data_IF_688115529330
#
_entry.id   IF_688115529330
#
_cell.length_a   1.000
_cell.length_b   1.000
_cell.length_c   1.000
_cell.angle_alpha   90.00
_cell.angle_beta   90.00
_cell.angle_gamma   90.00
#
_symmetry.space_group_name_H-M   'P 1'
#
loop_
_entity.id
_entity.type
_entity.pdbx_description
1 polymer ?
#
# COMPACT_ATOMS: atom_id res chain seq x y z
N UNK A 1 12.26 -1.69 41.39
CA UNK A 1 12.11 -0.66 39.76
C UNK A 1 12.98 -1.26 39.24
N UNK A 2 12.34 -2.19 38.17
CA UNK A 2 13.33 -3.00 36.73
C UNK A 2 13.32 -2.10 36.03
N UNK A 3 14.39 -1.31 35.59
CA UNK A 3 14.32 -0.17 34.66
C UNK A 3 14.72 -1.28 33.22
N UNK A 4 13.59 -0.30 32.29
CA UNK A 4 13.50 -0.72 31.19
C UNK A 4 14.53 -0.94 30.05
N UNK A 5 15.36 -2.10 29.51
CA UNK A 5 16.26 -2.19 29.01
C UNK A 5 16.39 -1.92 27.92
N UNK A 6 17.31 -1.57 27.16
CA UNK A 6 17.73 -1.60 25.45
C UNK A 6 16.17 -2.12 24.95
N UNK A 7 16.32 -3.35 24.69
CA UNK A 7 15.68 -4.58 23.93
C UNK A 7 14.15 -4.01 24.23
N UNK A 8 13.56 -3.64 25.45
CA UNK A 8 12.25 -2.85 25.81
C UNK A 8 12.24 -1.43 25.41
N UNK A 9 13.11 -0.44 25.12
CA UNK A 9 12.86 0.71 24.47
C UNK A 9 12.84 0.56 23.05
N UNK A 10 13.28 -0.72 22.74
CA UNK A 10 13.17 -0.87 20.90
C UNK A 10 11.76 -1.03 20.40
N UNK A 11 11.33 -2.11 21.72
CA UNK A 11 9.69 -2.58 21.38
C UNK A 11 8.81 -1.80 21.35
N UNK A 12 9.01 -0.74 22.33
CA UNK A 12 8.45 0.23 22.55
C UNK A 12 8.21 1.20 21.52
N UNK A 13 9.58 1.60 21.23
CA UNK A 13 9.41 2.50 19.48
C UNK A 13 9.22 1.69 18.36
N UNK A 14 9.17 0.25 18.28
CA UNK A 14 8.39 -0.36 17.31
C UNK A 14 7.31 -0.04 17.43
N UNK A 15 6.04 -0.58 18.99
CA UNK A 15 5.35 -0.40 18.80
C UNK A 15 4.52 1.01 18.29
N UNK A 16 5.32 1.98 18.51
CA UNK A 16 5.10 3.51 18.65
C UNK A 16 5.33 4.55 16.96
N UNK A 17 6.23 3.49 16.38
CA UNK A 17 6.16 3.83 14.63
C UNK A 17 5.46 2.98 14.03
N UNK A 18 4.48 1.76 14.23
CA UNK A 18 3.13 1.25 13.55
C UNK A 18 1.77 2.76 12.96
N UNK A 19 2.02 3.88 14.06
CA UNK A 19 1.20 4.51 14.20
C UNK A 19 1.23 5.46 12.50
N UNK A 20 2.60 6.25 12.60
CA UNK A 20 2.46 7.42 11.72
C UNK A 20 2.31 7.02 10.17
N UNK A 21 2.47 6.05 9.89
CA UNK A 21 2.15 5.00 8.68
C UNK A 21 0.58 5.09 8.47
N UNK A 22 -0.63 5.16 9.00
CA UNK A 22 -1.84 5.58 9.13
C UNK A 22 -1.96 7.17 8.86
N UNK A 23 -1.37 7.99 9.49
CA UNK A 23 -1.61 9.36 9.19
C UNK A 23 -0.96 9.77 7.69
N UNK A 24 0.17 9.26 6.99
CA UNK A 24 0.49 9.19 5.76
C UNK A 24 -0.61 8.74 4.73
N UNK A 25 -0.63 7.46 5.03
CA UNK A 25 -1.88 7.18 3.97
C UNK A 25 -3.36 7.84 4.17
N UNK A 26 -3.78 8.64 5.08
CA UNK A 26 -4.47 9.28 5.42
C UNK A 26 -4.29 10.96 4.37
N UNK A 27 -3.47 11.43 4.55
CA UNK A 27 -2.65 12.77 3.80
C UNK A 27 -2.35 12.67 2.44
N UNK A 28 -2.08 11.56 2.15
CA UNK A 28 -1.90 10.91 0.78
C UNK A 28 -3.60 10.68 -0.45
N UNK A 29 -4.24 10.19 0.58
CA UNK A 29 -5.75 10.61 0.10
C UNK A 29 -6.00 11.72 0.56
N UNK A 30 -6.26 12.82 1.27
CA UNK A 30 -7.12 13.68 1.23
C UNK A 30 -6.56 15.02 0.54
N UNK A 31 -4.70 14.87 0.00
CA UNK A 31 -4.55 15.59 -0.49
C UNK A 31 -5.06 15.33 -2.23
N UNK A 32 -5.55 14.56 -2.32
CA UNK A 32 -6.14 14.09 -3.93
C UNK A 32 -7.74 14.17 -4.04
N UNK A 33 -8.18 13.63 -2.74
CA UNK A 33 -9.81 13.70 -2.68
C UNK A 33 -10.19 14.45 -1.36
N UNK A 34 -10.23 15.79 -1.76
CA UNK A 34 -10.90 16.36 -0.49
C UNK A 34 -12.01 15.56 0.57
N UNK A 35 -13.06 14.70 -0.55
CA UNK A 35 -13.47 14.09 0.11
C UNK A 35 -13.46 12.30 0.30
N UNK A 36 -12.52 12.41 0.20
CA UNK A 36 -11.57 10.80 0.10
C UNK A 36 -12.45 9.64 0.97
N UNK A 37 -13.52 10.20 1.68
CA UNK A 37 -14.21 8.51 2.58
C UNK A 37 -14.82 8.68 1.75
N UNK A 38 -15.46 9.43 0.52
CA UNK A 38 -16.21 8.70 -0.72
C UNK A 38 -15.53 7.61 -1.56
N UNK A 39 -14.41 7.47 -2.02
CA UNK A 39 -13.20 6.92 -2.53
C UNK A 39 -13.52 5.49 -1.84
N UNK A 40 -13.86 4.50 -2.54
CA UNK A 40 -14.16 2.89 -2.16
C UNK A 40 -12.40 2.58 -2.29
N UNK A 41 -11.44 2.76 -2.42
CA UNK A 41 -9.81 2.54 -2.51
C UNK A 41 -9.48 3.04 -1.66
N UNK A 42 -9.55 4.38 -0.76
CA UNK A 42 -9.19 5.11 -0.09
C UNK A 42 -9.78 4.15 1.38
N UNK A 43 -11.20 4.10 1.29
CA UNK A 43 -11.63 3.20 2.66
C UNK A 43 -11.13 1.84 2.66
N UNK A 44 -11.33 1.01 1.72
CA UNK A 44 -9.93 -0.29 1.51
C UNK A 44 -8.95 0.03 1.95
N UNK A 45 -7.92 0.87 1.99
CA UNK A 45 -6.92 0.97 1.87
C UNK A 45 -6.47 1.64 3.75
N UNK A 46 -7.03 1.91 4.04
CA UNK A 46 -7.30 2.60 5.35
C UNK A 46 -7.72 1.78 6.38
N UNK A 47 -9.24 0.97 5.89
CA UNK A 47 -9.26 -0.40 6.79
C UNK A 47 -7.96 -1.57 6.67
N UNK A 48 -7.28 -1.67 5.86
CA UNK A 48 -6.36 -2.21 5.74
C UNK A 48 -5.48 -1.90 6.95
N UNK A 49 -5.16 -0.12 6.78
CA UNK A 49 -3.83 0.00 7.66
C UNK A 49 -4.23 0.02 9.22
N UNK A 50 -5.47 0.01 9.51
CA UNK A 50 -6.38 0.41 11.09
C UNK A 50 -6.77 -0.98 10.65
N UNK A 51 -7.00 -2.77 9.99
CA UNK A 51 -6.78 -3.50 10.87
C UNK A 51 -5.39 -4.18 11.24
N UNK A 52 -4.31 -4.33 10.05
CA UNK A 52 -3.05 -4.54 11.05
C UNK A 52 -1.96 -3.87 12.22
N UNK A 53 -2.12 -2.57 12.44
CA UNK A 53 -1.62 -1.94 13.31
C UNK A 53 -1.91 -2.52 14.56
N UNK A 54 -3.12 -2.81 15.09
CA UNK A 54 -3.43 -3.05 16.79
C UNK A 54 -2.61 -4.32 16.58
N UNK A 55 -2.42 -5.37 16.22
CA UNK A 55 -1.74 -6.86 15.78
C UNK A 55 0.01 -6.28 16.19
N UNK A 56 0.18 -5.58 15.06
CA UNK A 56 1.73 -5.37 15.00
C UNK A 56 1.87 -4.63 16.40
N UNK A 57 1.52 -3.39 16.60
CA UNK A 57 1.76 -3.05 17.99
C UNK A 57 1.43 -3.84 19.53
N UNK A 58 0.16 -4.68 19.26
CA UNK A 58 0.26 -5.54 20.37
C UNK A 58 1.23 -6.71 20.75
N UNK A 59 1.97 -6.93 19.39
CA UNK A 59 2.92 -8.25 19.48
C UNK A 59 4.36 -7.15 20.06
N UNK A 60 4.57 -6.32 19.26
CA UNK A 60 5.48 -5.11 20.12
C UNK A 60 5.78 -4.93 21.83
N UNK A 61 4.55 -4.26 22.05
CA UNK A 61 4.28 -3.97 23.34
C UNK A 61 4.20 -5.27 24.12
N UNK A 62 4.00 -6.76 23.65
CA UNK A 62 3.56 -8.25 24.47
C UNK A 62 5.35 -8.17 24.79
N UNK A 63 5.79 -7.64 24.04
CA UNK A 63 7.57 -7.92 23.77
C UNK A 63 8.46 -7.23 24.62
N UNK A 64 8.03 -5.87 24.44
CA UNK A 64 8.68 -5.28 25.52
C UNK A 64 8.58 -5.62 27.09
N UNK A 65 7.52 -5.93 27.03
CA UNK A 65 6.85 -6.15 28.52
C UNK A 65 7.41 -7.63 29.00
N UNK A 66 7.49 -8.84 28.08
CA UNK A 66 7.83 -9.85 28.81
C UNK A 66 9.41 -10.18 28.04
N UNK A 67 9.86 -9.85 27.13
CA UNK A 67 11.10 -9.77 27.14
C UNK A 67 11.16 -11.13 25.84
N UNK A 68 10.49 -11.61 25.24
CA UNK A 68 10.05 -12.52 24.30
C UNK A 68 8.65 -12.25 23.54
N UNK A 69 8.67 -12.71 21.76
CA UNK A 69 7.46 -12.50 21.33
C UNK A 69 6.44 -13.69 21.68
N UNK A 70 5.14 -13.53 21.47
CA UNK A 70 4.16 -14.62 21.86
C UNK A 70 3.99 -15.28 20.26
N UNK A 71 3.76 -16.32 20.05
CA UNK A 71 3.70 -16.87 18.74
C UNK A 71 2.67 -16.68 18.05
N UNK A 72 1.36 -17.04 18.58
CA UNK A 72 0.29 -16.09 17.96
C UNK A 72 0.12 -14.62 18.26
N UNK A 73 0.47 -13.86 18.54
CA UNK A 73 0.45 -12.23 17.83
C UNK A 73 1.16 -12.15 16.58
N UNK A 74 2.51 -12.76 16.87
CA UNK A 74 3.18 -12.74 15.71
C UNK A 74 2.95 -13.22 13.95
N UNK A 75 1.71 -14.16 14.64
CA UNK A 75 0.75 -14.75 13.12
C UNK A 75 0.12 -13.78 12.71
N UNK A 76 -0.80 -13.08 14.01
CA UNK A 76 -1.54 -11.95 13.95
C UNK A 76 -1.65 -10.78 13.45
N UNK A 77 -0.41 -10.66 13.38
CA UNK A 77 0.51 -9.45 13.01
C UNK A 77 0.65 -9.72 11.75
N UNK A 78 1.28 -10.76 11.03
CA UNK A 78 1.07 -11.01 10.00
C UNK A 78 0.07 -11.64 8.77
N UNK A 79 -1.08 -11.62 9.93
CA UNK A 79 -2.22 -11.99 8.95
C UNK A 79 -2.99 -10.65 8.72
N UNK A 80 -2.85 -10.04 9.77
CA UNK A 80 -3.03 -8.18 9.34
C UNK A 80 -2.15 -7.75 8.13
N UNK A 81 -0.85 -8.57 7.99
CA UNK A 81 -0.56 -7.67 6.36
C UNK A 81 -1.12 -8.48 5.64
N UNK A 82 -1.46 -9.45 5.57
CA UNK A 82 -2.29 -10.84 4.50
C UNK A 82 -3.72 -9.96 4.04
N UNK A 83 -4.69 -9.46 5.70
CA UNK A 83 -5.60 -8.40 4.87
C UNK A 83 -5.44 -7.41 4.44
N UNK A 84 -4.40 -6.43 4.79
CA UNK A 84 -4.41 -5.12 4.34
C UNK A 84 -3.90 -5.02 3.08
N UNK A 85 -3.45 -6.19 2.72
CA UNK A 85 -2.40 -6.90 0.89
C UNK A 85 -3.67 -6.95 0.06
N UNK A 86 -5.10 -7.74 0.82
CA UNK A 86 -6.35 -8.10 -0.11
C UNK A 86 -6.69 -6.74 -0.64
N UNK A 87 -7.00 -5.42 0.56
CA UNK A 87 -7.83 -4.30 0.60
C UNK A 87 -6.53 -3.77 -0.37
N UNK A 88 -5.55 -3.73 -0.49
CA UNK A 88 -4.86 -3.08 -1.32
C UNK A 88 -4.71 -3.07 -2.79
N UNK A 89 -4.41 -4.60 -3.08
CA UNK A 89 -4.53 -5.52 -4.57
C UNK A 89 -6.22 -4.57 -4.95
N UNK A 90 -7.30 -4.90 -4.17
CA UNK A 90 -8.58 -4.30 -4.90
C UNK A 90 -8.66 -2.81 -4.72
N UNK A 91 -7.49 -1.82 -4.16
CA UNK A 91 -7.50 -0.70 -4.27
C UNK A 91 -6.72 -0.06 -5.62
N UNK A 92 -5.60 -1.17 -5.66
CA UNK A 92 -4.81 -0.11 -6.63
C UNK A 92 -5.46 -1.23 -8.45
N UNK A 93 -5.84 -2.00 -7.90
CA UNK A 93 -6.17 -2.44 -9.50
C UNK A 93 -7.38 -2.45 -9.62
N UNK A 94 -8.47 -2.43 -8.59
CA UNK A 94 -9.85 -2.33 -9.07
C UNK A 94 -10.61 -3.60 -9.95
N UNK A 95 -9.78 -4.31 -9.74
CA UNK A 95 -10.02 -5.78 -10.44
C UNK A 95 -10.80 -6.96 -9.02
N UNK A 96 -12.13 -7.76 -9.27
CA UNK A 96 -12.25 -8.29 -7.70
C UNK A 96 -11.21 -9.82 -8.44
N UNK A 97 -11.01 -10.20 -9.51
CA UNK A 97 -10.42 -11.29 -9.97
C UNK A 97 -8.99 -11.13 -9.67
N UNK A 98 -8.65 -10.18 -9.65
CA UNK A 98 -6.77 -9.94 -8.92
C UNK A 98 -7.15 -9.69 -7.53
N UNK A 99 -8.12 -9.33 -6.65
CA UNK A 99 -8.20 -9.15 -5.85
C UNK A 99 -8.37 -10.38 -4.63
N UNK A 100 -9.13 -11.78 -5.78
CA UNK A 100 -9.38 -12.49 -5.33
C UNK A 100 -8.26 -13.68 -5.22
N UNK A 101 -7.21 -13.60 -6.35
CA UNK A 101 -6.13 -14.12 -6.74
C UNK A 101 -5.07 -13.66 -5.38
N UNK A 102 -4.89 -12.51 -5.16
CA UNK A 102 -3.97 -12.29 -3.57
C UNK A 102 -4.77 -12.79 -2.12
N UNK A 103 -6.23 -12.51 -2.51
CA UNK A 103 -6.72 -13.33 -1.13
C UNK A 103 -6.50 -14.97 -1.25
N UNK A 104 -6.85 -15.07 -2.02
CA UNK A 104 -6.11 -16.59 -2.47
C UNK A 104 -4.78 -17.14 -1.65
N UNK A 105 -4.10 -16.30 -2.07
CA UNK A 105 -2.61 -16.74 -2.03
C UNK A 105 -2.35 -16.10 0.03
N UNK A 106 -3.06 -15.14 0.19
CA UNK A 106 -3.02 -14.67 1.61
C UNK A 106 -3.73 -15.72 2.54
N UNK A 107 -5.00 -15.93 2.16
CA UNK A 107 -5.47 -17.33 2.63
C UNK A 107 -4.90 -18.57 3.10
N UNK A 108 -3.99 -19.00 1.96
CA UNK A 108 -3.33 -20.04 1.63
C UNK A 108 -2.03 -20.25 2.46
N UNK A 109 -1.08 -18.49 2.54
CA UNK A 109 0.16 -18.58 3.71
C UNK A 109 -0.24 -18.59 4.77
N UNK A 110 -1.79 -17.70 5.65
CA UNK A 110 -2.36 -17.96 6.65
C UNK A 110 -2.33 -19.48 7.42
N UNK A 111 -3.08 -19.97 6.36
CA UNK A 111 -3.60 -21.29 6.92
C UNK A 111 -2.36 -22.04 7.00
N UNK A 112 -1.34 -22.08 6.52
CA UNK A 112 0.11 -22.41 6.27
C UNK A 112 0.38 -22.44 7.56
N UNK A 113 0.53 -20.70 8.13
CA UNK A 113 1.13 -20.49 9.44
C UNK A 113 0.88 -20.83 10.63
N UNK A 114 -0.91 -21.09 10.28
CA UNK A 114 -1.82 -21.42 11.72
C UNK A 114 -1.71 -23.27 11.69
N UNK A 115 -2.15 -23.60 10.58
CA UNK A 115 -2.22 -24.94 10.39
C UNK A 115 -0.87 -26.14 9.69
N UNK A 116 -0.48 -25.61 9.44
CA UNK A 116 0.85 -26.31 8.23
C UNK A 116 1.39 -27.21 9.10
N UNK A 117 2.52 -27.79 8.94
CA UNK A 117 3.80 -28.44 9.45
C UNK A 117 4.61 -27.73 10.50
N UNK A 118 5.38 -28.01 11.53
CA UNK A 118 5.68 -27.33 12.55
C UNK A 118 7.60 -26.73 11.61
N UNK A 119 7.67 -27.42 10.99
CA UNK A 119 8.79 -26.52 10.24
C UNK A 119 8.50 -25.07 9.04
N UNK A 120 7.11 -25.33 9.10
CA UNK A 120 6.64 -23.97 8.02
C UNK A 120 5.95 -22.94 9.22
N UNK A 121 5.16 -23.42 9.83
CA UNK A 121 4.38 -22.76 11.00
C UNK A 121 5.46 -21.81 11.66
N UNK A 122 6.40 -22.31 12.16
CA UNK A 122 7.44 -21.77 12.83
C UNK A 122 8.73 -21.22 12.12
N UNK A 123 8.85 -21.30 11.08
CA UNK A 123 9.68 -20.37 10.45
C UNK A 123 9.36 -19.37 10.09
N UNK A 124 10.05 -18.30 10.69
CA UNK A 124 10.10 -16.64 10.19
C UNK A 124 10.59 -16.35 9.10
N UNK A 125 11.36 -16.66 8.12
CA UNK A 125 11.94 -15.59 7.32
C UNK A 125 11.24 -16.46 5.96
N UNK A 126 10.60 -17.40 6.31
CA UNK A 126 9.67 -17.95 4.88
C UNK A 126 8.60 -17.35 4.98
N UNK A 127 8.37 -17.01 6.05
CA UNK A 127 6.57 -16.17 6.27
C UNK A 127 6.89 -14.59 6.01
N UNK A 128 7.90 -13.84 6.09
CA UNK A 128 8.38 -12.61 5.97
C UNK A 128 8.73 -12.85 4.48
N UNK A 129 9.00 -13.64 3.90
CA UNK A 129 9.47 -13.88 2.54
C UNK A 129 8.26 -13.82 1.52
N UNK A 130 7.15 -14.51 1.92
CA UNK A 130 5.72 -15.35 1.57
C UNK A 130 5.28 -13.61 1.49
N UNK A 131 5.00 -13.09 2.10
CA UNK A 131 4.05 -11.82 2.43
C UNK A 131 4.79 -10.97 1.29
N UNK A 132 6.46 -10.95 0.92
CA UNK A 132 6.99 -9.33 0.87
C UNK A 132 6.85 -9.97 -0.79
N UNK A 133 6.79 -11.07 -1.19
CA UNK A 133 6.21 -11.53 -2.63
C UNK A 133 4.76 -10.85 -2.81
N UNK A 134 3.73 -11.64 -1.67
CA UNK A 134 2.35 -10.85 -1.78
C UNK A 134 2.17 -9.22 -1.98
N UNK A 135 2.99 -8.46 -1.34
CA UNK A 135 2.83 -7.32 -1.03
C UNK A 135 3.86 -6.75 -2.69
N UNK A 136 4.44 -7.39 -3.55
CA UNK A 136 5.01 -7.43 -4.58
C UNK A 136 4.05 -6.95 -5.85
N UNK A 137 3.31 -8.20 -5.46
CA UNK A 137 1.95 -8.70 -6.27
C UNK A 137 0.92 -7.66 -6.05
N UNK A 138 0.67 -7.08 -5.27
CA UNK A 138 -0.43 -6.34 -5.25
C UNK A 138 -0.29 -4.91 -5.71
N UNK A 139 1.14 -4.68 -5.40
CA UNK A 139 2.03 -3.30 -6.47
C UNK A 139 1.55 -3.66 -8.04
N UNK A 140 1.67 -4.69 -8.22
CA UNK A 140 1.83 -5.09 -9.78
C UNK A 140 1.35 -4.36 -10.79
N UNK A 141 -0.24 -4.03 -10.53
CA UNK A 141 -0.93 -3.29 -11.48
C UNK A 141 -0.56 -1.68 -11.82
N UNK A 142 -0.25 -1.36 -10.84
CA UNK A 142 0.57 0.10 -11.31
C UNK A 142 1.43 -0.02 -12.18
N UNK A 143 2.23 -0.72 -12.51
CA UNK A 143 2.89 -1.17 -13.60
C UNK A 143 2.42 -1.34 -15.01
N UNK A 144 1.40 -2.69 -15.25
CA UNK A 144 0.84 -3.60 -15.90
C UNK A 144 -0.75 -2.73 -16.49
N UNK A 145 -1.35 -2.43 -15.43
CA UNK A 145 -2.41 -2.55 -15.43
C UNK A 145 -3.35 -1.47 -16.28
N UNK A 146 -2.23 -0.13 -15.99
CA UNK A 146 -3.51 1.12 -15.94
C UNK A 146 -2.80 1.67 -17.18
N UNK A 147 -3.26 2.60 -17.69
CA UNK A 147 -2.84 2.99 -19.35
C UNK A 147 -1.08 3.24 -19.51
N UNK A 148 -0.74 3.91 -18.31
CA UNK A 148 0.52 4.68 -18.11
C UNK A 148 0.60 4.23 -16.68
N UNK A 149 2.63 3.49 -16.98
CA UNK A 149 3.38 3.28 -15.20
C UNK A 149 3.14 4.62 -14.73
N UNK A 150 2.36 4.18 -13.45
CA UNK A 150 2.36 4.98 -12.50
C UNK A 150 3.72 5.06 -11.68
N UNK A 151 4.24 6.87 -12.10
CA UNK A 151 5.36 7.23 -11.16
C UNK A 151 5.63 6.92 -9.83
N UNK A 152 4.45 6.67 -9.01
CA UNK A 152 4.70 6.62 -7.59
C UNK A 152 5.03 4.90 -7.38
N UNK A 153 5.35 4.36 -8.30
CA UNK A 153 5.99 3.21 -8.06
C UNK A 153 7.30 3.51 -7.68
N UNK A 154 8.08 3.87 -7.71
CA UNK A 154 9.71 4.50 -8.22
C UNK A 154 9.84 4.68 -6.27
N UNK A 155 9.13 5.61 -6.02
CA UNK A 155 9.45 5.65 -4.63
C UNK A 155 8.56 4.32 -3.63
N UNK A 156 7.95 4.18 -3.82
CA UNK A 156 6.96 2.92 -3.18
C UNK A 156 8.27 1.77 -2.81
N UNK A 157 8.73 1.10 -4.46
CA UNK A 157 10.08 -0.17 -4.57
C UNK A 157 11.27 0.47 -3.81
N UNK A 158 11.62 1.59 -3.74
CA UNK A 158 12.90 2.30 -2.79
C UNK A 158 12.70 2.18 -1.76
N UNK A 159 11.40 2.47 -0.97
CA UNK A 159 11.18 2.02 0.27
C UNK A 159 11.05 0.38 0.90
N UNK A 160 10.19 -0.22 -0.35
CA UNK A 160 10.27 -1.51 -0.57
C UNK A 160 11.82 -2.17 -0.18
N UNK A 161 12.82 -2.00 -0.88
CA UNK A 161 13.89 -2.58 -0.75
C UNK A 161 14.48 -2.46 -0.42
N UNK A 162 14.73 -0.69 0.18
CA UNK A 162 15.24 -0.16 1.46
C UNK A 162 14.70 -1.05 2.78
N UNK A 163 13.62 -1.27 2.86
CA UNK A 163 12.78 -2.21 4.30
C UNK A 163 13.08 -3.48 4.36
N UNK A 164 13.02 -4.22 3.25
CA UNK A 164 13.62 -5.26 3.06
C UNK A 164 15.39 -5.53 3.31
N UNK A 165 16.04 -4.69 2.96
CA UNK A 165 17.74 -4.50 3.90
C UNK A 165 17.36 -4.50 4.79
N UNK A 166 17.10 -3.86 5.49
CA UNK A 166 16.30 -3.42 7.03
C UNK A 166 16.13 -4.65 7.83
N UNK A 167 15.39 -5.13 7.51
CA UNK A 167 14.73 -6.22 7.99
C UNK A 167 15.16 -7.17 7.64
N UNK A 168 16.00 -7.65 6.67
CA UNK A 168 16.91 -8.70 6.32
C UNK A 168 18.46 -8.75 7.06
N UNK A 169 19.29 -8.06 6.50
CA UNK A 169 20.46 -7.70 6.90
C UNK A 169 20.67 -6.72 8.31
N UNK A 170 19.99 -6.55 9.22
CA UNK A 170 19.67 -5.89 9.98
C UNK A 170 20.66 -4.82 10.45
N UNK A 171 21.11 -3.52 9.44
CA UNK A 171 22.61 -3.24 9.64
C UNK A 171 23.06 -2.03 10.67
N UNK A 172 21.58 -1.48 11.19
CA UNK A 172 21.51 -1.12 12.27
C UNK A 172 21.00 -1.71 13.88
N UNK A 173 21.46 -2.87 13.71
CA UNK A 173 20.83 -3.59 14.64
C UNK A 173 19.51 -3.76 15.56
N UNK A 174 18.98 -3.46 16.51
CA UNK A 174 18.40 -3.33 17.35
C UNK A 174 17.15 -2.03 16.77
N UNK A 175 17.76 -1.26 16.12
CA UNK A 175 17.33 -0.17 15.88
C UNK A 175 16.70 -0.28 14.58
N UNK A 176 17.16 -0.99 13.56
CA UNK A 176 16.69 -1.63 12.13
C UNK A 176 15.47 -1.90 11.60
N UNK A 177 14.23 -2.04 12.41
CA UNK A 177 12.91 -2.55 12.78
C UNK A 177 11.94 -1.36 12.95
N UNK A 178 12.41 -0.38 13.96
CA UNK A 178 11.85 0.85 13.89
C UNK A 178 12.23 1.59 13.01
N UNK A 179 13.43 1.64 12.10
CA UNK A 179 13.61 2.49 11.22
C UNK A 179 13.06 1.92 9.69
N UNK A 180 12.65 0.66 9.73
CA UNK A 180 11.70 -0.13 8.98
C UNK A 180 10.21 0.23 8.62
N UNK A 181 9.60 0.44 9.98
CA UNK A 181 8.26 1.41 10.57
C UNK A 181 8.36 2.67 9.31
N UNK A 182 9.45 3.45 9.48
CA UNK A 182 9.82 5.15 9.22
C UNK A 182 9.46 5.11 8.34
N UNK A 183 10.18 3.98 6.95
CA UNK A 183 9.88 3.73 5.92
C UNK A 183 8.39 3.58 5.35
N UNK A 184 7.66 3.18 6.41
CA UNK A 184 6.49 2.53 5.77
C UNK A 184 5.35 4.22 5.68
N UNK A 185 6.08 4.94 6.11
CA UNK A 185 5.19 6.42 5.90
C UNK A 185 5.42 7.06 4.92
N UNK A 186 6.29 7.18 3.72
CA UNK A 186 6.39 7.41 2.64
C UNK A 186 5.92 6.43 1.95
N UNK A 187 5.96 4.92 2.34
CA UNK A 187 5.36 4.36 1.02
C UNK A 187 3.73 4.25 1.36
N UNK A 188 2.96 4.61 2.58
CA UNK A 188 1.44 4.38 2.76
C UNK A 188 1.28 5.60 2.24
N UNK A 189 2.29 7.01 2.17
CA UNK A 189 1.28 8.29 1.35
C UNK A 189 1.37 7.21 -0.14
N UNK A 190 2.38 7.17 -1.07
CA UNK A 190 1.92 6.92 -2.33
C UNK A 190 1.20 6.12 -2.74
N UNK A 191 1.16 5.03 -2.18
CA UNK A 191 0.30 3.95 -2.35
C UNK A 191 -0.83 4.59 -2.47
N UNK A 192 -1.45 5.22 -1.25
CA UNK A 192 -2.51 5.98 -0.67
C UNK A 192 -2.66 6.84 -1.85
N UNK A 193 -1.90 7.59 -2.64
CA UNK A 193 -2.09 8.57 -3.75
C UNK A 193 -2.20 7.72 -4.46
N UNK A 194 -1.47 6.82 -5.32
CA UNK A 194 -1.65 6.25 -6.11
C UNK A 194 -3.15 5.64 -6.99
N UNK A 195 -3.73 4.78 -5.59
CA UNK A 195 -4.79 4.52 -5.46
C UNK A 195 -6.12 5.57 -5.39
N UNK A 196 -6.06 6.54 -4.92
CA UNK A 196 -7.05 7.47 -5.01
C UNK A 196 -7.07 8.23 -6.54
N UNK A 197 -6.10 8.34 -7.10
CA UNK A 197 -5.84 9.05 -8.51
C UNK A 197 -6.44 8.19 -9.50
N UNK A 198 -6.21 6.83 -9.16
CA UNK A 198 -6.70 5.42 -10.14
C UNK A 198 -8.03 5.61 -10.11
N UNK A 199 -8.88 5.26 -9.08
CA UNK A 199 -10.15 5.78 -8.87
C UNK A 199 -10.67 6.66 -9.40
N UNK A 200 -10.18 7.59 -9.29
CA UNK A 200 -10.55 9.16 -9.80
C UNK A 200 -10.89 9.31 -11.58
N UNK A 201 -9.83 8.77 -11.90
CA UNK A 201 -9.23 8.38 -13.45
C UNK A 201 -10.29 7.35 -14.15
N UNK A 202 -10.51 6.25 -13.19
CA UNK A 202 -11.71 5.87 -13.65
C UNK A 202 -13.18 6.33 -13.69
N UNK A 203 -13.38 7.01 -12.54
CA UNK A 203 -14.90 7.61 -12.64
C UNK A 203 -15.21 8.95 -13.55
N UNK A 204 -14.09 9.55 -13.63
CA UNK A 204 -13.59 10.54 -14.97
C UNK A 204 -13.87 10.01 -16.29
N UNK A 205 -13.76 8.75 -16.52
CA UNK A 205 -14.01 8.14 -17.88
C UNK A 205 -15.30 7.30 -17.63
N UNK A 206 -15.86 7.74 -16.90
CA UNK A 206 -17.37 6.56 -16.56
C UNK A 206 -18.15 8.06 -17.07
N UNK A 207 -17.95 9.17 -16.79
CA UNK A 207 -18.47 10.61 -16.50
C UNK A 207 -18.48 10.84 -17.79
N UNK A 208 -17.69 10.67 -18.28
CA UNK A 208 -17.32 10.99 -20.23
C UNK A 208 -17.67 10.22 -21.12
N UNK A 209 -18.83 9.63 -21.16
CA UNK A 209 -19.73 8.92 -22.13
C UNK A 209 -19.72 9.51 -23.99
N UNK A 210 -18.98 10.45 -24.08
CA UNK A 210 -19.18 10.51 -25.66
C UNK A 210 -17.12 11.50 -25.82
N UNK A 211 -16.69 10.80 -26.93
CA UNK A 211 -16.50 11.38 -28.30
C UNK A 211 -15.93 10.13 -29.11
N UNK A 212 -16.35 8.85 -28.73
CA UNK A 212 -16.97 8.05 -30.20
C UNK A 212 -17.91 8.94 -31.18
N UNK A 213 -17.29 9.94 -31.97
CA UNK A 213 -18.52 10.31 -33.12
C UNK A 213 -18.21 9.25 -34.03
N UNK A 214 -18.86 8.72 -34.83
CA UNK A 214 -19.33 7.97 -35.84
C UNK A 214 -18.57 8.19 -36.84
N UNK A 215 -17.47 7.47 -37.13
CA UNK A 215 -16.57 7.84 -38.22
C UNK A 215 -17.95 7.63 -39.56
N UNK A 216 -18.52 8.73 -39.81
CA UNK A 216 -19.43 8.43 -40.93
C UNK A 216 -19.64 9.82 -41.53
N UNK A 217 -18.93 10.15 -42.57
CA UNK A 217 -18.72 10.49 -44.03
C UNK A 217 -17.00 11.09 -44.39
N UNK A 218 -16.82 10.55 -45.64
CA UNK A 218 -15.60 10.89 -46.68
C UNK A 218 -16.23 12.58 -46.75
N UNK A 219 -15.87 13.74 -46.36
CA UNK A 219 -15.61 14.59 -46.44
C UNK A 219 -14.12 15.28 -46.56
N UNK A 220 -13.34 14.78 -47.37
CA UNK A 220 -12.53 15.37 -47.57
C UNK A 220 -12.03 17.35 -47.63
N UNK A 221 -11.25 17.54 -46.73
CA UNK A 221 -10.65 19.25 -46.89
C UNK A 221 -9.97 19.14 -45.42
N UNK A 222 -8.82 19.86 -45.22
CA UNK A 222 -8.30 20.95 -44.59
C UNK A 222 -7.73 20.63 -43.61
N UNK A 223 -5.82 20.32 -43.91
CA UNK A 223 -4.78 20.47 -42.94
C UNK A 223 -4.73 21.48 -42.25
N UNK A 224 -5.49 21.70 -41.37
CA UNK A 224 -5.39 22.81 -40.34
C UNK A 224 -4.67 21.79 -38.72
N UNK A 225 -5.53 20.80 -38.70
CA UNK A 225 -5.36 20.33 -36.70
C UNK A 225 -4.40 19.60 -36.50
N UNK A 226 -3.19 19.93 -36.91
CA UNK A 226 -2.12 18.90 -36.62
C UNK A 226 -1.13 19.64 -35.60
N UNK A 227 -1.32 20.89 -35.09
CA UNK A 227 -0.51 21.75 -34.20
C UNK A 227 -0.63 21.96 -32.57
N UNK A 228 -1.86 21.95 -32.20
CA UNK A 228 -2.45 22.13 -31.04
C UNK A 228 -2.16 20.43 -29.98
N UNK A 229 -1.73 19.39 -30.37
CA UNK A 229 -1.26 18.63 -29.29
C UNK A 229 0.06 18.69 -29.41
N UNK A 230 1.23 19.20 -29.23
CA UNK A 230 2.44 18.80 -29.09
C UNK A 230 3.14 20.16 -28.15
N UNK A 231 2.27 20.98 -27.56
CA UNK A 231 2.74 22.10 -27.11
C UNK A 231 1.21 22.83 -25.63
N UNK A 232 1.72 21.91 -24.37
CA UNK A 232 1.04 22.34 -23.27
C UNK A 232 0.04 21.05 -22.51
N UNK A 233 0.23 20.92 -21.23
CA UNK A 233 0.62 21.13 -19.92
C UNK A 233 1.20 20.49 -19.11
N UNK A 234 2.44 20.36 -18.25
CA UNK A 234 2.92 20.07 -16.98
C UNK A 234 2.40 20.44 -15.73
N UNK A 235 1.54 21.80 -16.39
CA UNK A 235 1.10 22.80 -14.91
C UNK A 235 -0.07 22.83 -14.95
N UNK A 236 -1.38 22.31 -15.29
CA UNK A 236 -2.69 22.36 -15.44
C UNK A 236 -3.32 21.54 -14.08
N UNK A 237 -2.97 21.06 -13.69
CA UNK A 237 -3.41 20.23 -12.36
C UNK A 237 -3.65 21.10 -11.17
N UNK A 238 -3.06 21.99 -10.96
CA UNK A 238 -4.09 22.93 -10.03
C UNK A 238 -4.79 23.83 -9.52
N UNK A 239 -5.60 24.46 -10.85
CA UNK A 239 -6.50 25.04 -10.74
C UNK A 239 -8.27 24.73 -11.20
N UNK A 240 -8.31 23.71 -10.17
CA UNK A 240 -10.05 23.72 -9.89
C UNK A 240 -9.97 23.71 -8.07
N UNK A 241 -9.68 24.19 -7.07
CA UNK A 241 -10.06 24.86 -5.71
C UNK A 241 -10.33 26.32 -6.07
N UNK A 242 -10.98 27.08 -6.20
CA UNK A 242 -11.88 28.04 -6.09
C UNK A 242 -13.26 27.82 -6.66
N UNK A 243 -14.36 28.32 -6.59
CA UNK A 243 -15.08 28.71 -5.76
C UNK A 243 -16.66 28.18 -5.69
N UNK A 244 -17.75 28.30 -4.72
CA UNK A 244 -17.92 29.32 -3.67
C UNK A 244 -17.67 28.55 -2.29
#
# INVERSE_FOLDING_TARGET
MWGCGLSCQVEVLNAATMIPPVFSALAGCWLEHKAWWRSNSTVALLAGWLGMIPFSAASHLYCALHGHYHPMLLRLDQTGISLASICAAWALSKSCGFSCLVALLSLSMDALMFFGPEHLRDHVEWRTTALAGIVLLYLSPMVWKRDTVDQSILPILSCFVAGAALALLAPLGPYSHPVFHLLLIPYSFYVSKSASVYESSLELRAMSPEFSLEDGSDTDDGSVLKEVFLAGDIGSWLTYSKAP
#
